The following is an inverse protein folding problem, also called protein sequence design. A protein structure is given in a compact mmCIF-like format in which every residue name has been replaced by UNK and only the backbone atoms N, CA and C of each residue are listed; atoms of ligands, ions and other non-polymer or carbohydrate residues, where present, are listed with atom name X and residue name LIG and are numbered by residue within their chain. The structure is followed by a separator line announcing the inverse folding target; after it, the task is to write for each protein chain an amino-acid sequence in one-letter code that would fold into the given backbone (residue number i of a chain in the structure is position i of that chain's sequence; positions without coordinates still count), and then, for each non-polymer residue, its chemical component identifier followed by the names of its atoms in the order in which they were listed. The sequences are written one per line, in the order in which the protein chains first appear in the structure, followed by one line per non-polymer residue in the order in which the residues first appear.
data_IF_322484423516
#
_entry.id   IF_322484423516
#
_cell.length_a   1.000
_cell.length_b   1.000
_cell.length_c   1.000
_cell.angle_alpha   90.00
_cell.angle_beta   90.00
_cell.angle_gamma   90.00
#
_symmetry.space_group_name_H-M   'P 1'
#
loop_
_entity.id
_entity.type
_entity.pdbx_description
1 polymer ?
#
# COMPACT_ATOMS: atom_id res chain seq x y z
N UNK A 1 28.38 70.41 13.27
CA UNK A 1 28.69 69.51 11.98
C UNK A 1 29.52 68.90 12.06
N UNK A 2 30.40 68.08 12.51
CA UNK A 2 31.30 67.26 13.01
C UNK A 2 31.42 65.85 13.76
N UNK A 3 30.39 66.19 14.90
CA UNK A 3 29.82 65.06 15.36
C UNK A 3 28.83 63.79 14.68
N UNK A 4 27.97 64.39 14.26
CA UNK A 4 27.11 63.53 14.27
C UNK A 4 26.87 62.38 12.73
N UNK A 5 28.13 62.60 11.76
CA UNK A 5 28.87 61.91 11.09
C UNK A 5 29.89 60.60 11.13
N UNK A 6 30.08 60.99 13.19
CA UNK A 6 31.13 59.49 13.19
C UNK A 6 29.90 58.17 13.78
N UNK A 7 28.90 58.35 14.41
CA UNK A 7 27.73 57.60 14.54
C UNK A 7 27.25 56.75 13.69
N UNK A 8 27.29 57.37 12.12
CA UNK A 8 26.65 57.20 11.17
C UNK A 8 27.29 56.24 10.27
N UNK A 9 28.64 56.26 10.12
CA UNK A 9 29.72 55.36 9.86
C UNK A 9 30.09 53.92 10.89
N UNK A 10 30.10 53.97 12.00
CA UNK A 10 29.62 53.03 12.63
C UNK A 10 28.36 51.72 12.55
N UNK A 11 27.27 52.58 12.59
CA UNK A 11 25.98 51.94 12.31
C UNK A 11 25.81 51.02 10.74
N UNK A 12 26.65 51.95 9.85
CA UNK A 12 26.83 51.09 8.55
C UNK A 12 27.64 49.89 8.64
N UNK A 13 28.74 49.66 9.44
CA UNK A 13 29.78 48.90 9.27
C UNK A 13 28.63 47.74 10.34
N UNK A 14 28.31 47.76 11.39
CA UNK A 14 27.42 46.86 12.29
C UNK A 14 26.36 46.45 11.39
N UNK A 15 25.59 47.26 10.65
CA UNK A 15 24.89 46.64 9.36
C UNK A 15 25.30 45.97 8.54
N UNK A 16 26.51 46.14 7.52
CA UNK A 16 27.07 45.61 6.84
C UNK A 16 27.47 44.19 7.51
N UNK A 17 28.28 43.86 8.41
CA UNK A 17 28.41 42.86 9.42
C UNK A 17 27.70 42.45 9.70
N UNK A 18 26.43 42.48 10.04
CA UNK A 18 25.07 42.07 10.70
C UNK A 18 24.59 41.39 9.12
N UNK A 19 24.68 41.34 7.74
CA UNK A 19 24.46 40.86 6.77
C UNK A 19 25.24 39.68 6.42
N UNK A 20 25.96 39.60 6.47
CA UNK A 20 27.08 38.90 6.33
C UNK A 20 26.85 37.46 6.73
N UNK A 21 26.40 37.33 8.05
CA UNK A 21 25.57 36.14 8.87
C UNK A 21 24.65 35.89 8.35
N UNK A 22 23.97 35.78 7.51
CA UNK A 22 22.64 35.49 6.95
C UNK A 22 22.91 34.79 5.37
N UNK A 23 24.18 34.60 4.92
CA UNK A 23 24.62 34.13 3.81
C UNK A 23 25.24 32.39 4.47
N UNK A 24 24.65 32.28 5.52
CA UNK A 24 24.91 30.52 5.42
C UNK A 24 24.41 29.96 4.14
N UNK A 25 25.00 29.50 3.25
CA UNK A 25 25.44 28.30 2.02
C UNK A 25 25.12 27.15 3.23
N UNK A 26 24.12 26.43 2.81
CA UNK A 26 23.72 25.26 2.99
C UNK A 26 24.55 24.10 1.84
N UNK A 27 26.17 24.03 2.41
CA UNK A 27 26.80 23.08 1.54
C UNK A 27 26.22 21.77 2.15
N UNK A 28 25.72 21.44 1.22
CA UNK A 28 25.24 19.62 1.47
C UNK A 28 26.67 18.93 2.25
N UNK A 29 27.10 18.37 3.40
CA UNK A 29 28.39 17.96 3.39
C UNK A 29 29.08 17.48 2.53
N UNK A 30 30.00 17.16 1.65
CA UNK A 30 30.49 16.52 0.71
C UNK A 30 31.10 15.17 0.88
N UNK A 31 30.55 14.41 0.66
CA UNK A 31 30.94 12.92 0.68
C UNK A 31 32.41 12.25 1.01
N UNK A 32 33.21 13.27 0.46
CA UNK A 32 34.84 13.35 0.23
C UNK A 32 35.50 13.84 1.79
N UNK A 33 34.98 14.03 2.54
CA UNK A 33 35.61 14.65 4.10
C UNK A 33 35.68 13.44 4.90
N UNK A 34 34.88 12.38 4.57
CA UNK A 34 34.54 10.81 5.67
C UNK A 34 35.05 10.06 5.67
N UNK A 35 36.27 9.86 4.15
CA UNK A 35 37.69 9.38 4.38
C UNK A 35 38.69 9.90 5.17
N UNK A 36 38.66 10.77 5.70
CA UNK A 36 39.92 11.45 6.36
C UNK A 36 39.50 11.44 7.77
N UNK A 37 38.23 10.84 8.23
CA UNK A 37 37.90 10.26 9.80
C UNK A 37 38.51 9.59 10.61
N UNK A 38 39.94 8.86 10.13
CA UNK A 38 41.13 7.86 10.09
C UNK A 38 41.88 8.50 11.54
N UNK A 39 40.89 8.91 12.38
CA UNK A 39 42.09 9.51 13.62
C UNK A 39 42.26 8.13 14.47
N UNK A 40 43.41 8.12 14.06
CA UNK A 40 43.57 6.76 15.25
C UNK A 40 43.51 6.50 16.86
N UNK A 41 43.25 8.18 17.14
CA UNK A 41 43.35 8.40 18.43
C UNK A 41 41.55 7.91 19.29
N UNK A 42 40.85 7.55 18.47
CA UNK A 42 39.26 7.09 18.37
C UNK A 42 38.76 6.13 18.06
N UNK A 43 39.52 5.29 17.68
CA UNK A 43 38.82 4.11 17.32
C UNK A 43 37.90 3.94 15.50
N UNK A 44 37.57 5.32 15.35
CA UNK A 44 36.40 4.97 14.73
C UNK A 44 36.44 4.26 13.33
N UNK A 45 35.61 3.51 13.05
CA UNK A 45 35.63 2.98 11.69
C UNK A 45 34.40 3.00 10.52
N UNK A 46 34.73 3.46 9.47
CA UNK A 46 33.33 3.46 8.35
C UNK A 46 33.32 1.81 7.23
N UNK A 47 32.24 1.43 7.28
CA UNK A 47 32.32 0.53 5.70
C UNK A 47 30.70 0.61 5.07
N UNK A 48 31.22 0.60 3.84
CA UNK A 48 29.96 0.64 2.96
C UNK A 48 29.83 -0.97 2.21
N UNK A 49 31.20 -1.83 2.62
CA UNK A 49 31.52 -2.77 1.58
C UNK A 49 30.76 -4.05 2.58
N UNK A 50 29.88 -3.92 3.22
CA UNK A 50 29.10 -5.04 4.01
C UNK A 50 28.94 -5.93 3.05
N UNK A 51 28.93 -7.40 2.82
CA UNK A 51 28.17 -8.12 2.15
C UNK A 51 26.52 -8.60 2.26
N UNK A 52 25.82 -8.00 1.42
CA UNK A 52 24.24 -8.09 1.02
C UNK A 52 23.54 -9.31 0.08
N UNK A 53 23.43 -10.41 1.04
CA UNK A 53 22.32 -11.11 0.25
C UNK A 53 20.71 -10.86 0.21
N UNK A 54 20.37 -9.97 -0.80
CA UNK A 54 19.05 -9.75 -0.74
C UNK A 54 18.26 -10.55 -2.20
N UNK A 55 17.02 -10.64 -1.63
CA UNK A 55 15.94 -11.46 -2.62
C UNK A 55 14.48 -11.08 -2.40
N UNK A 56 13.95 -10.96 -3.97
CA UNK A 56 12.07 -10.75 -3.54
C UNK A 56 11.59 -12.18 -3.56
N UNK A 57 10.44 -12.12 -2.77
CA UNK A 57 9.76 -13.45 -2.49
C UNK A 57 8.05 -12.88 -2.47
N UNK A 58 7.46 -14.10 -2.71
CA UNK A 58 5.96 -13.68 -2.70
C UNK A 58 5.64 -13.36 -0.95
N UNK A 59 4.61 -11.79 -0.86
CA UNK A 59 4.03 -11.70 0.26
C UNK A 59 3.00 -12.79 0.88
N UNK A 60 2.45 -13.73 0.76
CA UNK A 60 1.32 -14.72 0.52
C UNK A 60 0.38 -14.42 1.84
N UNK A 61 -1.20 -14.77 1.70
CA UNK A 61 -1.59 -14.60 2.63
C UNK A 61 -1.87 -13.49 3.80
N UNK A 62 -2.29 -11.97 3.09
CA UNK A 62 -2.15 -10.94 4.37
C UNK A 62 -3.30 -11.40 4.51
N UNK A 63 -3.75 -10.88 5.72
CA UNK A 63 -5.06 -10.73 6.66
C UNK A 63 -5.46 -9.34 5.79
N UNK A 64 -6.88 -9.22 5.00
CA UNK A 64 -7.18 -8.10 4.64
C UNK A 64 -8.75 -7.64 5.17
N UNK A 65 -9.28 -8.40 6.11
CA UNK A 65 -10.54 -8.13 6.72
C UNK A 65 -10.27 -6.79 8.05
N UNK A 66 -11.47 -6.18 7.93
CA UNK A 66 -12.16 -5.37 9.07
C UNK A 66 -11.00 -3.75 8.77
N UNK A 67 -10.23 -3.62 7.47
CA UNK A 67 -10.15 -2.36 7.41
C UNK A 67 -10.67 -1.62 6.64
N UNK A 68 -10.24 -0.12 7.03
CA UNK A 68 -10.92 0.87 6.49
C UNK A 68 -11.15 1.51 4.90
N UNK A 69 -10.21 1.07 4.11
CA UNK A 69 -9.71 1.30 3.04
C UNK A 69 -9.67 -0.18 2.20
N UNK A 70 -10.60 -0.42 1.53
CA UNK A 70 -11.02 -1.58 0.17
C UNK A 70 -10.80 -1.39 -1.30
N UNK A 71 -9.86 -2.22 -1.67
CA UNK A 71 -9.28 -1.92 -3.19
C UNK A 71 -10.36 -2.67 -3.80
N UNK A 72 -10.29 -1.46 -5.34
CA UNK A 72 -11.36 -2.52 -6.17
C UNK A 72 -10.33 -1.82 -7.68
N UNK A 73 -10.36 -2.65 -9.05
CA UNK A 73 -9.74 -2.53 -10.22
C UNK A 73 -8.69 -2.98 -10.65
N UNK A 74 -8.70 -2.63 -11.55
CA UNK A 74 -7.12 -3.56 -12.08
C UNK A 74 -6.61 -2.74 -12.64
N UNK A 75 -4.82 -3.06 -12.52
CA UNK A 75 -3.81 -2.55 -13.37
C UNK A 75 -2.84 -3.50 -13.78
N UNK A 76 -2.21 -3.07 -15.54
CA UNK A 76 -1.32 -3.52 -16.00
C UNK A 76 -0.30 -3.31 -15.56
N UNK A 77 1.32 -3.68 -14.93
CA UNK A 77 2.60 -2.97 -14.53
C UNK A 77 3.42 -3.87 -15.75
N UNK A 78 4.69 -2.56 -16.01
CA UNK A 78 5.56 -3.33 -17.26
C UNK A 78 6.45 -4.58 -16.44
N UNK A 79 6.47 -4.51 -14.91
CA UNK A 79 7.35 -5.31 -13.73
C UNK A 79 6.24 -6.54 -13.58
N UNK A 80 5.41 -6.15 -12.70
CA UNK A 80 4.05 -6.72 -12.16
C UNK A 80 3.37 -7.62 -12.36
N UNK A 81 3.21 -7.43 -13.82
CA UNK A 81 1.76 -7.78 -15.01
C UNK A 81 0.62 -6.92 -14.48
N UNK A 82 -0.64 -8.09 -14.99
CA UNK A 82 -1.97 -7.80 -14.64
C UNK A 82 -2.40 -8.35 -13.06
N UNK A 83 -2.57 -7.07 -11.96
CA UNK A 83 -2.82 -7.30 -10.86
C UNK A 83 -4.40 -6.57 -10.63
N UNK A 84 -5.27 -7.52 -9.93
CA UNK A 84 -6.53 -6.92 -9.76
C UNK A 84 -6.72 -6.61 -8.24
N UNK A 85 -8.09 -6.34 -7.82
CA UNK A 85 -8.44 -5.85 -6.17
C UNK A 85 -9.86 -6.02 -6.70
N UNK A 86 -10.22 -7.11 -5.81
CA UNK A 86 -11.86 -6.88 -5.17
C UNK A 86 -12.12 -7.28 -4.06
N UNK A 87 -13.43 -6.51 -4.26
CA UNK A 87 -14.30 -6.39 -2.45
C UNK A 87 -15.36 -7.42 -2.07
N UNK A 88 -14.90 -8.63 -1.49
CA UNK A 88 -16.59 -8.77 -0.24
C UNK A 88 -16.87 -8.16 0.45
N UNK A 89 -18.14 -7.57 0.66
CA UNK A 89 -18.67 -6.92 1.91
C UNK A 89 -20.35 -7.53 2.47
N UNK A 90 -20.68 -7.64 3.55
CA UNK A 90 -22.05 -7.41 3.99
C UNK A 90 -22.17 -6.43 4.03
N UNK A 91 -23.79 -6.39 4.15
CA UNK A 91 -24.40 -5.10 4.42
C UNK A 91 -25.64 -5.86 5.44
N UNK A 92 -25.73 -4.16 6.72
CA UNK A 92 -26.73 -4.56 7.67
C UNK A 92 -28.09 -3.54 7.14
N UNK A 93 -29.15 -4.02 8.08
CA UNK A 93 -30.14 -2.86 7.81
C UNK A 93 -29.90 -1.75 8.72
N UNK A 94 -30.39 -0.74 8.43
CA UNK A 94 -30.19 0.77 8.83
C UNK A 94 -30.90 1.07 10.26
N UNK A 95 -32.32 0.13 9.90
CA UNK A 95 -33.10 0.59 10.75
C UNK A 95 -33.89 -1.13 11.05
N UNK A 96 -34.34 -1.87 12.04
CA UNK A 96 -34.98 -2.76 11.93
C UNK A 96 -36.65 -2.87 12.22
N UNK A 97 -36.80 -3.96 11.30
CA UNK A 97 -38.21 -3.91 10.94
C UNK A 97 -39.14 -2.83 10.18
N UNK A 98 -38.73 -2.43 8.57
CA UNK A 98 -38.70 -1.68 7.99
C UNK A 98 -39.96 -2.05 7.18
N UNK A 99 -40.93 -1.04 6.98
CA UNK A 99 -42.21 -1.10 6.75
C UNK A 99 -42.29 -0.37 4.98
N UNK A 100 -42.38 -1.09 3.91
CA UNK A 100 -42.13 -1.12 3.21
C UNK A 100 -43.68 -0.32 2.34
N UNK A 101 -44.61 -0.27 2.81
CA UNK A 101 -46.18 -0.36 2.44
C UNK A 101 -46.95 -1.73 2.00
N UNK A 102 -48.33 -1.44 1.36
CA UNK A 102 -48.55 -2.88 1.32
C UNK A 102 -48.91 -3.12 0.14
N UNK A 103 -48.09 -2.00 -1.08
CA UNK A 103 -48.16 -2.18 -2.47
C UNK A 103 -47.21 -2.10 -2.84
N UNK A 104 -46.26 -1.89 -2.24
CA UNK A 104 -44.61 -1.17 -2.94
C UNK A 104 -44.37 -1.43 -4.17
N UNK A 105 -43.79 -0.76 -4.64
CA UNK A 105 -43.04 -0.98 -6.23
C UNK A 105 -41.70 -0.37 -6.10
N UNK A 106 -40.94 -1.34 -6.67
CA UNK A 106 -39.34 -1.01 -6.68
C UNK A 106 -39.01 0.19 -7.93
N UNK A 107 -38.38 1.13 -7.17
CA UNK A 107 -37.85 2.11 -8.53
C UNK A 107 -36.56 1.83 -8.97
N UNK A 108 -35.25 1.79 -8.02
CA UNK A 108 -34.46 1.39 -7.57
C UNK A 108 -33.31 0.70 -6.75
N UNK A 109 -32.13 -0.16 -6.91
CA UNK A 109 -31.36 -0.47 -5.89
C UNK A 109 -30.06 0.12 -6.90
N UNK A 110 -29.36 1.05 -5.28
CA UNK A 110 -28.14 1.81 -5.70
C UNK A 110 -27.04 1.09 -4.79
N UNK A 111 -26.09 0.91 -5.30
CA UNK A 111 -24.85 0.80 -4.24
C UNK A 111 -23.93 2.33 -4.43
N UNK A 112 -23.85 2.34 -3.44
CA UNK A 112 -22.40 3.95 -3.21
C UNK A 112 -21.17 3.34 -2.43
N UNK A 113 -20.31 3.83 -3.16
CA UNK A 113 -19.14 3.64 -2.73
C UNK A 113 -18.12 4.75 -2.72
N UNK A 114 -18.09 5.19 -1.60
CA UNK A 114 -16.84 7.02 -1.50
C UNK A 114 -15.59 6.17 -1.75
N UNK A 115 -14.86 7.09 -2.49
CA UNK A 115 -13.76 6.96 -2.64
C UNK A 115 -12.95 7.69 -1.50
N UNK A 116 -11.56 6.72 -1.77
CA UNK A 116 -10.58 7.37 -0.43
C UNK A 116 -9.31 7.63 -1.06
N UNK A 117 -9.09 7.40 -2.60
CA UNK A 117 -8.15 7.60 -3.01
C UNK A 117 -7.93 6.19 -4.29
N UNK A 118 -6.59 6.63 -4.78
CA UNK A 118 -6.24 5.51 -6.45
C UNK A 118 -5.03 5.40 -6.35
N UNK A 119 -4.83 4.06 -7.24
CA UNK A 119 -3.47 4.34 -7.54
C UNK A 119 -3.58 4.51 -9.51
N UNK A 120 -2.99 4.83 -10.22
CA UNK A 120 -2.84 4.78 -11.52
C UNK A 120 -1.90 5.82 -11.81
N UNK A 121 -0.99 5.30 -12.96
CA UNK A 121 -0.37 6.22 -13.99
C UNK A 121 -1.16 7.07 -14.95
N UNK A 122 -1.90 6.77 -15.56
CA UNK A 122 -2.98 7.57 -16.47
C UNK A 122 -2.93 8.96 -15.63
N UNK A 123 -3.22 9.74 -14.39
CA UNK A 123 -2.78 10.63 -14.20
C UNK A 123 -2.07 11.60 -14.10
N UNK A 124 -0.64 11.03 -14.85
CA UNK A 124 0.33 12.27 -15.29
C UNK A 124 0.72 12.65 -16.59
N UNK A 125 -0.55 11.78 -17.31
CA UNK A 125 -0.14 12.25 -19.03
C UNK A 125 -1.58 11.38 -20.18
N UNK A 126 -2.79 10.78 -19.53
CA UNK A 126 -3.23 9.97 -20.17
C UNK A 126 -4.93 10.06 -19.72
N UNK A 127 -6.03 10.16 -20.35
CA UNK A 127 -7.17 9.80 -19.86
C UNK A 127 -7.45 8.28 -19.57
N UNK A 128 -8.32 8.57 -17.62
CA UNK A 128 -8.10 7.56 -17.17
C UNK A 128 -8.80 6.12 -17.78
N UNK A 129 -7.92 4.66 -17.84
CA UNK A 129 -8.23 3.79 -18.20
C UNK A 129 -9.92 3.23 -17.90
N UNK A 130 -11.06 2.72 -18.50
CA UNK A 130 -11.94 2.05 -18.49
C UNK A 130 -12.13 1.44 -17.71
N UNK A 131 -12.64 0.92 -16.21
CA UNK A 131 -12.42 -0.75 -15.75
C UNK A 131 -13.85 -1.43 -15.59
N UNK A 132 -14.14 -2.42 -16.11
CA UNK A 132 -14.98 -3.21 -16.08
C UNK A 132 -15.15 -4.01 -14.62
N UNK A 133 -16.43 -4.08 -14.16
CA UNK A 133 -16.74 -4.77 -13.07
C UNK A 133 -17.87 -5.45 -12.81
N UNK A 134 -17.78 -6.74 -12.41
CA UNK A 134 -19.13 -7.59 -12.12
C UNK A 134 -19.19 -7.46 -10.69
N UNK A 135 -20.28 -7.70 -10.26
CA UNK A 135 -21.13 -7.72 -8.79
C UNK A 135 -21.74 -9.02 -9.04
N UNK A 136 -21.46 -9.72 -7.86
CA UNK A 136 -22.25 -10.66 -7.61
C UNK A 136 -23.02 -11.14 -6.03
N UNK A 137 -23.97 -12.00 -5.84
CA UNK A 137 -24.41 -12.19 -4.85
C UNK A 137 -23.17 -12.93 -4.33
N UNK A 138 -22.96 -13.23 -2.82
CA UNK A 138 -22.23 -14.19 -2.10
C UNK A 138 -23.59 -15.27 -1.47
N UNK A 139 -23.09 -16.55 -1.50
CA UNK A 139 -24.12 -17.47 -1.36
C UNK A 139 -23.39 -18.20 -0.29
N UNK A 140 -22.21 -17.99 0.61
CA UNK A 140 -21.78 -18.10 2.17
C UNK A 140 -21.95 -16.97 2.93
N UNK A 141 -22.44 -17.44 3.84
CA UNK A 141 -22.44 -16.24 4.77
C UNK A 141 -20.96 -16.01 5.48
N UNK A 142 -20.53 -14.72 5.68
CA UNK A 142 -19.41 -14.41 6.03
C UNK A 142 -19.86 -13.79 7.86
N UNK A 143 -18.90 -14.06 8.54
CA UNK A 143 -18.86 -13.62 9.92
C UNK A 143 -17.62 -12.66 10.24
N UNK A 144 -18.01 -11.52 11.32
CA UNK A 144 -17.45 -10.30 11.43
C UNK A 144 -16.23 -10.32 12.08
N UNK A 145 -16.12 -11.93 13.13
CA UNK A 145 -15.03 -12.21 14.02
C UNK A 145 -14.22 -13.77 12.87
N UNK A 146 -14.49 -13.97 11.76
CA UNK A 146 -12.94 -15.02 11.33
C UNK A 146 -12.52 -13.68 10.58
N UNK A 147 -11.57 -14.97 10.13
CA UNK A 147 -10.42 -14.07 10.00
C UNK A 147 -10.41 -14.11 8.33
N UNK A 148 -10.02 -13.22 7.29
CA UNK A 148 -10.41 -13.04 5.99
C UNK A 148 -9.32 -13.05 5.47
N UNK A 149 -8.13 -13.72 4.43
CA UNK A 149 -6.98 -13.64 3.82
C UNK A 149 -7.38 -12.98 2.93
N UNK A 150 -5.87 -12.24 1.92
CA UNK A 150 -6.01 -12.01 0.75
C UNK A 150 -6.24 -12.53 -0.73
N UNK A 151 -6.23 -13.57 -0.66
CA UNK A 151 -6.44 -14.95 -1.93
C UNK A 151 -7.70 -15.38 -1.41
N UNK A 152 -8.27 -15.40 -0.54
CA UNK A 152 -9.50 -16.24 -0.03
C UNK A 152 -10.95 -15.91 -0.90
N UNK A 153 -11.61 -16.72 -1.75
CA UNK A 153 -12.51 -16.60 -2.58
C UNK A 153 -14.06 -17.82 -1.96
N UNK A 154 -15.13 -16.80 -1.81
CA UNK A 154 -16.20 -17.40 -1.68
C UNK A 154 -16.90 -17.54 -2.86
N UNK A 155 -17.97 -18.75 -2.49
CA UNK A 155 -19.00 -19.07 -3.32
C UNK A 155 -19.59 -17.64 -3.69
N UNK A 156 -20.48 -17.63 -4.71
CA UNK A 156 -21.67 -16.63 -5.76
C UNK A 156 -22.49 -17.63 -6.47
N UNK A 157 -23.58 -16.67 -6.69
CA UNK A 157 -24.67 -16.69 -7.07
C UNK A 157 -24.90 -15.98 -8.37
N UNK A 158 -25.49 -14.92 -8.55
CA UNK A 158 -26.52 -14.14 -8.85
C UNK A 158 -25.55 -12.81 -9.59
N UNK A 159 -25.61 -12.65 -11.22
CA UNK A 159 -24.73 -11.38 -11.31
C UNK A 159 -25.69 -10.24 -10.88
N UNK A 160 -25.27 -9.65 -10.28
CA UNK A 160 -26.09 -8.53 -10.09
C UNK A 160 -26.22 -7.01 -10.69
N UNK A 161 -24.54 -7.00 -11.40
CA UNK A 161 -24.39 -5.88 -12.38
C UNK A 161 -23.20 -6.19 -12.86
N UNK A 162 -23.26 -6.11 -13.84
CA UNK A 162 -22.18 -6.31 -15.07
C UNK A 162 -22.10 -4.56 -15.79
N UNK A 163 -21.27 -3.65 -15.53
CA UNK A 163 -20.81 -2.40 -15.91
C UNK A 163 -19.27 -1.84 -16.34
N UNK A 164 -19.24 -0.88 -17.49
CA UNK A 164 -17.80 -0.09 -17.06
C UNK A 164 -18.30 0.82 -17.02
N UNK A 165 -16.81 1.63 -16.37
CA UNK A 165 -16.61 2.83 -16.27
C UNK A 165 -15.48 3.53 -16.16
N UNK A 166 -15.58 4.62 -16.07
CA UNK A 166 -14.26 5.47 -15.92
C UNK A 166 -13.85 6.44 -14.79
N UNK A 167 -13.27 5.84 -13.47
CA UNK A 167 -12.63 5.87 -12.58
C UNK A 167 -12.53 7.76 -12.32
N UNK A 168 -12.93 8.10 -11.31
CA UNK A 168 -12.96 9.78 -11.93
C UNK A 168 -12.83 9.96 -9.88
N UNK A 169 -11.79 9.62 -9.03
CA UNK A 169 -12.07 9.68 -7.78
C UNK A 169 -11.94 11.28 -7.00
N UNK A 170 -11.60 12.04 -7.73
CA UNK A 170 -11.70 13.12 -7.77
C UNK A 170 -12.31 14.19 -7.65
N UNK A 171 -13.26 14.36 -8.63
CA UNK A 171 -14.68 14.71 -8.91
C UNK A 171 -15.63 14.16 -8.30
N UNK A 172 -16.27 15.49 -7.63
CA UNK A 172 -17.95 14.94 -7.08
C UNK A 172 -18.62 14.45 -7.61
N UNK A 173 -19.99 13.96 -7.53
CA UNK A 173 -21.02 13.92 -7.91
C UNK A 173 -22.23 14.12 -7.47
N UNK A 174 -23.27 14.77 -8.17
CA UNK A 174 -24.40 15.30 -7.98
C UNK A 174 -25.65 13.85 -8.25
N UNK A 175 -26.12 14.19 -6.86
CA UNK A 175 -27.19 13.39 -6.73
C UNK A 175 -28.67 14.23 -6.14
N UNK A 176 -29.62 14.27 -6.86
CA UNK A 176 -30.89 14.59 -6.80
C UNK A 176 -30.80 16.40 -6.22
N UNK A 177 -29.72 17.06 -7.04
CA UNK A 177 -29.47 18.23 -6.74
C UNK A 177 -28.51 18.65 -5.93
N UNK A 178 -27.81 17.47 -5.30
CA UNK A 178 -27.52 17.58 -3.73
C UNK A 178 -25.74 17.43 -4.29
N UNK A 179 -25.03 17.84 -4.25
CA UNK A 179 -23.72 18.01 -4.31
C UNK A 179 -22.73 16.55 -3.09
N UNK A 180 -22.10 15.40 -3.58
CA UNK A 180 -21.10 14.58 -3.09
C UNK A 180 -19.97 14.74 -2.70
N UNK A 181 -18.90 14.34 -2.02
CA UNK A 181 -17.78 13.50 -2.35
C UNK A 181 -17.51 12.67 -3.34
N UNK A 182 -16.47 12.71 -4.00
CA UNK A 182 -16.26 11.64 -4.96
C UNK A 182 -17.10 9.96 -4.54
N UNK A 183 -17.64 9.54 -5.34
CA UNK A 183 -18.33 8.14 -5.02
C UNK A 183 -18.84 7.63 -6.73
N UNK A 184 -18.31 6.50 -6.22
CA UNK A 184 -19.04 5.43 -7.39
C UNK A 184 -20.63 5.02 -6.97
N UNK A 185 -21.64 5.15 -8.03
CA UNK A 185 -22.74 4.79 -7.88
C UNK A 185 -22.88 3.25 -9.17
N UNK A 186 -23.46 2.17 -8.53
CA UNK A 186 -23.61 0.59 -9.31
C UNK A 186 -24.87 0.86 -9.00
N UNK A 187 -25.60 0.62 -10.00
CA UNK A 187 -27.19 0.24 -10.08
C UNK A 187 -27.07 -1.48 -10.03
N UNK A 188 -27.82 -2.18 -9.54
CA UNK A 188 -28.19 -3.28 -8.96
C UNK A 188 -28.97 -3.68 -9.67
N UNK A 189 -29.47 -5.48 -9.70
CA UNK A 189 -30.49 -5.12 -10.34
C UNK A 189 -31.59 -5.60 -9.61
N UNK A 190 -32.75 -5.36 -10.39
CA UNK A 190 -33.87 -5.31 -9.95
C UNK A 190 -34.81 -6.35 -9.26
N UNK A 191 -34.58 -7.78 -9.93
CA UNK A 191 -34.61 -8.62 -9.10
C UNK A 191 -33.96 -9.04 -7.73
N UNK A 192 -32.78 -8.22 -6.95
CA UNK A 192 -32.23 -8.77 -6.22
C UNK A 192 -32.89 -7.34 -5.40
N UNK A 193 -33.20 -6.16 -5.89
CA UNK A 193 -34.35 -5.30 -5.23
C UNK A 193 -35.42 -5.75 -5.04
N UNK A 194 -35.87 -6.14 -5.44
CA UNK A 194 -38.18 -6.83 -5.54
C UNK A 194 -37.49 -7.82 -4.54
N UNK A 195 -36.86 -9.14 -4.63
CA UNK A 195 -36.57 -9.48 -3.31
C UNK A 195 -36.14 -8.97 -1.98
N UNK A 196 -35.39 -7.90 -2.14
CA UNK A 196 -35.24 -7.11 -0.33
C UNK A 196 -36.13 -6.19 -0.64
N UNK A 197 -37.24 -5.77 -1.18
CA UNK A 197 -38.33 -5.25 -1.22
C UNK A 197 -39.58 -6.32 -0.54
N UNK A 198 -39.51 -7.40 -0.95
CA UNK A 198 -40.35 -8.20 -0.60
C UNK A 198 -40.13 -9.32 0.57
N UNK A 199 -39.28 -8.97 0.89
CA UNK A 199 -38.14 -9.76 2.08
C UNK A 199 -39.88 -10.26 3.45
N UNK A 200 -39.85 -11.11 4.13
CA UNK A 200 -40.70 -11.41 4.88
C UNK A 200 -39.82 -10.56 6.74
N UNK A 201 -40.89 -10.21 7.48
CA UNK A 201 -40.68 -9.92 8.18
C UNK A 201 -39.63 -10.32 9.72
N UNK A 202 -39.50 -11.81 9.82
CA UNK A 202 -38.30 -12.54 9.88
C UNK A 202 -36.70 -12.25 9.28
N UNK A 203 -37.02 -12.40 8.19
CA UNK A 203 -35.38 -12.04 7.57
C UNK A 203 -35.32 -10.37 7.57
N UNK A 204 -36.26 -9.37 7.98
CA UNK A 204 -35.90 -7.92 8.45
C UNK A 204 -35.73 -7.57 9.83
N UNK A 205 -36.06 -8.85 10.47
CA UNK A 205 -35.83 -8.19 12.37
C UNK A 205 -35.09 -7.59 12.86
N UNK A 206 -34.33 -8.75 12.38
CA UNK A 206 -32.33 -8.42 12.91
C UNK A 206 -31.64 -8.50 11.91
N UNK A 207 -30.42 -8.17 11.98
CA UNK A 207 -29.28 -8.17 11.26
C UNK A 207 -28.41 -9.50 11.13
N UNK A 208 -29.04 -10.59 12.35
CA UNK A 208 -28.53 -11.83 11.93
C UNK A 208 -29.35 -12.77 10.61
N UNK A 209 -30.56 -12.60 11.17
CA UNK A 209 -31.30 -13.20 10.10
C UNK A 209 -30.99 -12.43 8.66
N UNK A 210 -31.05 -10.90 8.65
CA UNK A 210 -31.18 -10.49 7.36
C UNK A 210 -29.39 -10.88 7.03
N UNK A 211 -28.55 -10.90 7.43
CA UNK A 211 -27.49 -11.37 6.88
C UNK A 211 -27.28 -13.07 6.29
N UNK A 212 -28.28 -13.68 6.98
CA UNK A 212 -28.84 -15.34 6.70
C UNK A 212 -29.68 -14.97 4.95
N UNK A 213 -30.35 -14.46 5.15
CA UNK A 213 -31.24 -14.19 4.07
C UNK A 213 -30.37 -13.35 2.86
N UNK A 214 -29.71 -12.31 2.61
CA UNK A 214 -28.47 -11.94 1.97
C UNK A 214 -27.50 -11.55 2.47
N UNK A 215 -26.77 -12.76 2.29
CA UNK A 215 -25.07 -13.00 2.98
C UNK A 215 -24.01 -11.51 2.20
N UNK A 216 -24.09 -11.15 1.14
CA UNK A 216 -23.14 -9.90 1.22
C UNK A 216 -23.06 -10.26 -0.84
N UNK A 217 -22.17 -8.72 -0.70
CA UNK A 217 -22.02 -8.59 -2.23
C UNK A 217 -20.34 -8.77 -2.61
N UNK A 218 -19.66 -9.23 -3.66
CA UNK A 218 -18.70 -9.72 -4.08
C UNK A 218 -19.01 -8.83 -5.05
N UNK A 219 -17.60 -7.81 -5.59
CA UNK A 219 -17.36 -6.86 -6.37
C UNK A 219 -16.11 -6.70 -6.73
N UNK A 220 -16.22 -8.05 -8.17
CA UNK A 220 -14.87 -8.81 -8.62
C UNK A 220 -14.72 -7.33 -10.04
N UNK A 221 -13.57 -7.18 -10.09
CA UNK A 221 -12.90 -5.77 -11.39
C UNK A 221 -12.19 -7.63 -12.26
N UNK A 222 -12.70 -7.22 -13.14
CA UNK A 222 -12.29 -8.28 -14.65
C UNK A 222 -10.93 -7.41 -14.72
N UNK A 223 -10.50 -8.16 -15.58
CA UNK A 223 -8.57 -7.77 -16.12
C UNK A 223 -8.80 -7.08 -17.47
N UNK A 224 -7.77 -6.41 -17.61
CA UNK A 224 -8.28 -5.40 -18.78
C UNK A 224 -8.08 -6.32 -20.13
N UNK A 225 -8.53 -5.02 -21.28
CA UNK A 225 -8.58 -5.75 -22.25
C UNK A 225 -7.86 -5.01 -23.30
N UNK A 226 -6.47 -5.06 -22.76
CA UNK A 226 -5.18 -4.12 -23.54
C UNK A 226 -3.78 -4.56 -23.07
N UNK A 227 -3.41 -5.34 -24.32
CA UNK A 227 -2.34 -5.48 -23.86
C UNK A 227 -1.04 -4.38 -23.56
N UNK A 228 -1.28 -2.82 -23.37
CA UNK A 228 -0.86 -1.87 -23.13
C UNK A 228 -0.38 -1.90 -21.59
N UNK A 229 0.79 -1.66 -21.44
CA UNK A 229 1.54 -1.47 -19.77
C UNK A 229 0.94 0.07 -19.24
N UNK A 230 1.54 -0.12 -17.83
CA UNK A 230 1.07 1.12 -17.40
C UNK A 230 -0.45 1.60 -17.88
N UNK A 231 -1.21 0.67 -17.65
CA UNK A 231 -2.90 1.03 -17.76
C UNK A 231 -3.61 0.40 -16.71
N UNK A 232 -4.82 0.81 -16.48
CA UNK A 232 -6.24 0.89 -15.59
C UNK A 232 -5.78 1.64 -14.03
N UNK A 233 -6.32 1.11 -13.08
CA UNK A 233 -6.27 1.74 -12.13
C UNK A 233 -6.68 0.99 -10.97
N UNK A 234 -5.73 1.21 -9.57
CA UNK A 234 -6.68 0.13 -8.05
C UNK A 234 -7.43 1.42 -7.73
N UNK A 235 -8.80 1.67 -7.29
CA UNK A 235 -9.07 2.62 -6.49
C UNK A 235 -9.57 2.05 -5.27
N UNK A 236 -9.21 3.00 -4.32
CA UNK A 236 -9.22 2.87 -2.95
C UNK A 236 -10.79 3.41 -2.51
N UNK A 237 -11.57 2.51 -1.79
CA UNK A 237 -12.82 2.60 -0.85
C UNK A 237 -13.18 3.14 0.58
N UNK A 238 -13.97 3.86 1.02
CA UNK A 238 -13.74 4.26 2.27
C UNK A 238 -14.88 3.30 2.96
N UNK A 239 -15.21 2.05 3.36
CA UNK A 239 -16.57 1.27 3.22
C UNK A 239 -16.80 1.51 5.02
N UNK A 240 -16.35 2.58 5.93
CA UNK A 240 -16.91 3.06 6.98
C UNK A 240 -17.34 4.21 6.92
N UNK A 241 -17.38 4.97 5.81
CA UNK A 241 -18.34 6.02 5.73
C UNK A 241 -19.55 5.95 5.99
N UNK A 242 -20.66 6.98 6.30
CA UNK A 242 -21.90 6.81 6.57
C UNK A 242 -22.53 6.85 4.82
N UNK A 243 -21.34 7.47 3.78
CA UNK A 243 -21.76 7.60 2.39
C UNK A 243 -21.55 6.01 1.43
N UNK A 244 -21.40 5.13 2.47
CA UNK A 244 -20.94 3.34 1.58
C UNK A 244 -22.38 2.95 2.13
N UNK A 245 -23.10 2.75 0.96
CA UNK A 245 -24.68 2.22 1.90
C UNK A 245 -25.31 1.67 0.25
N UNK A 246 -26.02 0.73 0.41
CA UNK A 246 -27.03 0.10 -0.81
C UNK A 246 -28.50 0.91 -0.39
N UNK A 247 -28.76 1.94 -1.12
CA UNK A 247 -30.26 2.50 -1.41
C UNK A 247 -31.09 1.73 -2.37
N UNK A 248 -32.38 1.35 -1.39
CA UNK A 248 -33.27 0.82 -2.47
C UNK A 248 -33.91 2.07 -2.28
N UNK A 249 -34.79 2.47 -3.70
CA UNK A 249 -36.15 3.12 -3.98
C UNK A 249 -37.07 2.86 -4.40
N UNK A 250 -38.15 3.05 -3.82
CA UNK A 250 -39.41 2.60 -3.78
C UNK A 250 -40.27 3.44 -3.61
N UNK A 251 -41.60 3.04 -4.09
CA UNK A 251 -42.80 3.57 -4.34
C UNK A 251 -43.71 2.85 -3.08
N UNK A 252 -44.19 3.93 -2.30
CA UNK A 252 -44.93 2.94 -0.91
C UNK A 252 -46.60 2.28 -1.82
N UNK A 253 -47.08 3.48 -2.71
CA UNK A 253 -48.38 2.72 -3.21
C UNK A 253 -47.84 3.17 -4.99
N UNK A 254 -48.96 2.37 -5.82
CA UNK A 254 -49.02 2.72 -7.06
C UNK A 254 -48.87 3.78 -7.56
N UNK A 255 -49.92 4.98 -6.50
CA UNK A 255 -49.98 6.56 -6.81
C UNK A 255 -49.01 7.32 -6.81
N UNK A 256 -47.90 6.98 -5.71
CA UNK A 256 -47.02 7.48 -5.30
C UNK A 256 -46.14 8.13 -6.58
N UNK A 257 -46.05 9.80 -6.59
CA UNK A 257 -45.33 10.45 -7.71
C UNK A 257 -43.75 10.35 -7.30
N UNK A 258 -43.48 10.52 -5.66
CA UNK A 258 -42.09 10.40 -5.27
C UNK A 258 -41.83 8.93 -4.65
N UNK A 259 -40.30 9.24 -5.03
CA UNK A 259 -39.78 7.61 -4.30
C UNK A 259 -39.13 7.79 -2.95
N UNK A 260 -39.76 7.01 -1.40
CA UNK A 260 -39.34 6.60 -0.34
C UNK A 260 -37.65 5.84 -0.74
N UNK A 261 -36.76 5.87 -0.01
CA UNK A 261 -35.89 5.48 0.62
C UNK A 261 -35.46 4.41 1.66
N UNK A 262 -34.61 3.47 1.32
CA UNK A 262 -34.42 2.36 2.93
C UNK A 262 -33.17 2.33 2.17
N UNK A 263 -32.17 2.19 3.78
CA UNK A 263 -30.68 2.13 3.37
C UNK A 263 -30.26 0.92 4.25
N UNK A 264 -29.23 -0.13 3.24
CA UNK A 264 -28.36 -1.37 4.05
C UNK A 264 -27.15 -0.36 3.89
N UNK A 265 -26.89 -0.22 5.46
CA UNK A 265 -25.75 -0.20 5.80
C UNK A 265 -24.16 -0.69 5.71
N UNK A 266 -22.85 -0.45 5.60
CA UNK A 266 -22.02 -1.25 5.41
C UNK A 266 -20.93 -0.09 6.59
N UNK A 267 -20.63 -0.91 7.71
CA UNK A 267 -20.36 -0.54 9.12
C UNK A 267 -19.24 -1.18 9.65
N UNK A 268 -18.53 -1.33 11.14
CA UNK A 268 -17.93 -2.10 11.77
C UNK A 268 -18.17 -3.46 12.01
N UNK A 269 -19.33 -3.68 11.81
CA UNK A 269 -20.18 -4.76 12.56
C UNK A 269 -20.54 -5.13 11.14
N UNK A 270 -19.86 -5.21 9.96
CA UNK A 270 -20.09 -6.02 8.52
C UNK A 270 -18.60 -6.87 8.49
N UNK A 271 -18.87 -8.31 7.98
CA UNK A 271 -17.88 -8.78 7.64
C UNK A 271 -17.47 -8.04 6.45
N UNK A 272 -16.41 -7.76 6.04
CA UNK A 272 -15.97 -7.49 4.69
C UNK A 272 -14.06 -7.99 4.91
N UNK A 273 -13.65 -7.83 3.29
CA UNK A 273 -12.25 -7.69 3.05
C UNK A 273 -12.02 -7.57 1.71
N UNK A 274 -10.62 -7.93 1.28
CA UNK A 274 -10.00 -7.21 0.05
C UNK A 274 -9.52 -8.55 -0.67
N UNK A 275 -10.05 -9.03 -1.66
CA UNK A 275 -9.02 -10.21 -2.63
C UNK A 275 -8.62 -9.41 -3.25
N UNK A 276 -6.86 -9.68 -3.65
CA UNK A 276 -5.82 -10.17 -4.66
C UNK A 276 -5.46 -11.01 -5.40
N UNK A 277 -5.39 -10.50 -6.75
CA UNK A 277 -4.89 -11.93 -7.74
C UNK A 277 -3.94 -11.04 -8.56
N UNK A 278 -2.71 -11.88 -8.92
CA UNK A 278 -1.31 -10.90 -9.22
C UNK A 278 -1.24 -12.21 -10.88
N UNK A 279 -2.34 -12.45 -11.05
CA UNK A 279 -2.60 -13.51 -12.01
C UNK A 279 -1.14 -14.33 -12.96
N UNK A 280 -0.22 -14.70 -12.00
CA UNK A 280 1.05 -15.33 -11.75
C UNK A 280 2.08 -14.19 -12.57
N UNK A 281 1.91 -12.89 -12.16
CA UNK A 281 2.66 -11.88 -13.24
C UNK A 281 2.66 -11.78 -14.49
N UNK A 282 1.69 -11.92 -15.33
CA UNK A 282 1.48 -12.16 -16.65
C UNK A 282 1.14 -10.76 -17.29
N UNK A 283 1.46 -10.16 -18.58
CA UNK A 283 0.62 -9.34 -19.10
C UNK A 283 -0.58 -9.72 -19.13
N UNK A 284 -1.33 -8.43 -19.53
CA UNK A 284 -2.60 -8.74 -19.93
C UNK A 284 -3.15 -9.76 -21.27
N UNK A 285 -2.01 -9.53 -22.32
CA UNK A 285 -1.78 -9.90 -23.37
C UNK A 285 -1.04 -11.52 -23.09
N UNK A 286 -0.56 -12.19 -22.17
CA UNK A 286 -0.44 -12.95 -21.54
C UNK A 286 1.29 -12.79 -22.44
N UNK A 287 2.55 -12.12 -22.21
CA UNK A 287 3.33 -11.37 -22.20
C UNK A 287 3.72 -12.22 -21.21
N UNK A 288 5.50 -12.56 -21.04
CA UNK A 288 6.48 -13.39 -20.05
C UNK A 288 7.64 -12.31 -19.92
N UNK A 289 8.54 -11.97 -21.05
CA UNK A 289 9.73 -11.50 -20.88
C UNK A 289 10.62 -10.95 -20.19
N UNK A 290 9.20 -9.50 -20.09
CA UNK A 290 10.15 -8.57 -18.77
C UNK A 290 9.92 -9.11 -17.29
N UNK A 291 8.96 -10.24 -17.03
CA UNK A 291 8.63 -11.00 -16.02
C UNK A 291 9.28 -11.86 -15.19
N UNK A 292 10.08 -12.53 -16.36
CA UNK A 292 10.89 -13.79 -15.50
C UNK A 292 12.01 -13.53 -14.66
N UNK A 293 12.68 -12.56 -14.54
CA UNK A 293 13.55 -12.43 -13.60
C UNK A 293 12.86 -12.44 -12.14
N UNK A 294 11.66 -11.59 -11.91
CA UNK A 294 10.84 -11.30 -10.92
C UNK A 294 10.33 -12.72 -10.47
N UNK A 295 10.04 -13.81 -11.43
CA UNK A 295 9.45 -15.05 -11.15
C UNK A 295 10.67 -16.18 -11.02
N UNK A 296 11.36 -15.83 -11.33
CA UNK A 296 12.73 -16.68 -11.14
C UNK A 296 13.08 -16.20 -10.03
N UNK A 297 13.10 -14.70 -9.51
CA UNK A 297 13.53 -14.79 -7.78
C UNK A 297 12.84 -14.68 -7.16
N UNK A 298 11.01 -14.98 -6.95
CA UNK A 298 10.65 -15.32 -6.15
C UNK A 298 10.32 -16.73 -6.32
N UNK A 299 10.60 -17.74 -7.25
CA UNK A 299 10.73 -19.28 -7.69
C UNK A 299 9.17 -19.86 -7.76
N UNK A 300 8.17 -19.05 -8.52
CA UNK A 300 6.99 -19.41 -8.59
C UNK A 300 6.44 -19.41 -10.24
N UNK A 301 4.94 -20.10 -10.00
CA UNK A 301 4.72 -19.96 -11.33
C UNK A 301 5.62 -20.63 -12.47
N UNK A 302 6.18 -22.07 -12.69
CA UNK A 302 6.57 -22.65 -13.16
C UNK A 302 8.33 -22.14 -12.94
N UNK A 303 8.58 -21.47 -12.24
CA UNK A 303 10.31 -20.99 -12.51
C UNK A 303 10.83 -21.21 -11.19
N UNK A 304 12.11 -22.00 -11.74
CA UNK A 304 13.06 -22.35 -10.39
C UNK A 304 13.50 -20.79 -9.95
N UNK A 305 13.45 -21.09 -8.68
CA UNK A 305 14.23 -19.81 -7.76
C UNK A 305 15.75 -19.73 -7.54
N UNK A 306 16.03 -18.49 -8.00
CA UNK A 306 17.31 -17.91 -8.41
C UNK A 306 17.12 -16.74 -7.37
N UNK A 307 17.67 -16.72 -6.44
CA UNK A 307 18.13 -15.83 -5.56
C UNK A 307 19.54 -14.97 -5.89
N UNK A 308 20.41 -15.24 -6.93
CA UNK A 308 21.07 -14.34 -7.51
C UNK A 308 20.82 -13.36 -8.09
N UNK A 309 19.49 -13.33 -8.66
CA UNK A 309 19.12 -12.14 -9.34
C UNK A 309 18.77 -11.15 -8.75
N UNK A 310 18.76 -11.22 -7.38
CA UNK A 310 18.87 -10.12 -6.48
C UNK A 310 20.06 -9.35 -6.16
N UNK A 311 21.20 -9.78 -6.89
CA UNK A 311 22.66 -9.10 -7.18
C UNK A 311 22.03 -7.63 -8.34
N UNK A 312 21.24 -8.00 -9.35
CA UNK A 312 20.80 -7.05 -10.03
C UNK A 312 19.45 -5.90 -9.73
N UNK A 313 18.51 -6.75 -9.31
CA UNK A 313 17.24 -5.82 -9.07
C UNK A 313 16.56 -6.26 -8.01
N UNK A 314 15.70 -5.83 -7.49
CA UNK A 314 15.06 -6.21 -6.36
C UNK A 314 13.30 -5.47 -6.87
N UNK A 315 12.16 -6.11 -6.09
CA UNK A 315 10.84 -5.64 -6.16
C UNK A 315 10.22 -6.02 -4.95
N UNK A 316 9.47 -4.92 -4.66
CA UNK A 316 8.30 -5.07 -3.88
C UNK A 316 6.98 -4.49 -4.21
N UNK A 317 5.97 -5.12 -3.84
CA UNK A 317 4.70 -5.41 -4.47
C UNK A 317 3.67 -5.06 -3.56
N UNK A 318 2.54 -3.92 -3.26
CA UNK A 318 1.64 -4.52 -1.97
C UNK A 318 0.60 -5.45 -2.65
N UNK A 319 -0.50 -5.33 -1.89
CA UNK A 319 -1.68 -6.00 -2.49
C UNK A 319 -1.05 -8.02 -2.36
N UNK A 320 -0.21 -8.17 -1.35
CA UNK A 320 0.15 -9.84 -0.93
C UNK A 320 0.84 -10.06 -2.42
N UNK A 321 1.85 -8.89 -2.58
CA UNK A 321 2.42 -9.11 -4.03
C UNK A 321 3.36 -10.05 -3.40
N UNK A 322 4.75 -8.85 -3.40
CA UNK A 322 5.85 -8.86 -3.47
C UNK A 322 7.14 -8.37 -1.93
N UNK A 323 7.54 -8.98 -1.30
CA UNK A 323 8.56 -8.61 -0.48
C UNK A 323 10.33 -8.92 -0.48
N UNK A 324 10.82 -8.23 0.06
CA UNK A 324 12.53 -8.86 0.13
C UNK A 324 12.79 -8.77 1.20
N UNK A 325 13.99 -10.01 1.27
CA UNK A 325 14.07 -10.35 1.82
C UNK A 325 16.14 -9.67 1.83
N UNK A 326 16.64 -10.10 3.49
CA UNK A 326 18.02 -9.22 3.73
C UNK A 326 18.22 -10.20 4.55
N UNK A 327 19.69 -10.88 3.82
CA UNK A 327 20.72 -11.34 4.92
C UNK A 327 21.83 -10.71 4.83
N UNK A 328 22.84 -10.69 6.29
CA UNK A 328 24.13 -10.19 6.15
C UNK A 328 25.08 -11.35 6.91
N UNK A 329 25.42 -12.22 6.29
CA UNK A 329 26.46 -13.27 6.62
C UNK A 329 27.41 -13.48 7.31
N UNK A 330 28.63 -12.27 6.59
CA UNK A 330 29.81 -11.82 7.25
C UNK A 330 29.38 -10.36 8.25
N UNK A 331 28.50 -10.11 8.52
CA UNK A 331 28.79 -9.25 9.95
C UNK A 331 29.22 -9.21 11.28
N UNK A 332 29.15 -10.51 11.29
CA UNK A 332 29.47 -11.04 12.49
C UNK A 332 31.40 -11.31 12.79
N UNK A 333 32.00 -11.53 10.92
CA UNK A 333 33.31 -11.23 11.28
C UNK A 333 33.73 -9.75 11.98
N UNK A 334 33.25 -8.91 11.76
CA UNK A 334 34.13 -7.76 12.87
C UNK A 334 33.81 -7.81 13.73
N UNK A 335 33.73 -8.71 14.79
CA UNK A 335 34.12 -9.13 15.97
C UNK A 335 34.72 -10.08 16.20
N UNK A 336 35.19 -10.88 15.24
CA UNK A 336 36.48 -11.75 15.43
C UNK A 336 36.82 -11.91 16.12
N UNK A 337 37.39 -10.83 15.76
CA UNK A 337 39.79 -10.38 16.59
C UNK A 337 39.16 -9.03 17.17
N UNK A 338 37.84 -7.95 17.54
CA UNK A 338 38.29 -7.23 18.05
C UNK A 338 36.79 -7.05 18.76
N UNK A 339 36.73 -6.25 19.93
CA UNK A 339 35.55 -5.60 19.85
C UNK A 339 34.78 -3.97 19.35
N UNK A 340 34.02 -4.33 19.15
CA UNK A 340 33.01 -2.98 18.26
C UNK A 340 31.95 -2.69 18.71
N UNK A 341 31.63 -1.36 19.16
CA UNK A 341 30.50 -0.83 18.91
C UNK A 341 29.34 -0.10 17.84
N UNK A 342 28.50 -0.46 17.36
CA UNK A 342 28.17 0.23 16.81
C UNK A 342 27.79 1.79 17.04
N UNK A 343 28.01 2.78 16.36
CA UNK A 343 27.41 3.97 15.94
C UNK A 343 26.70 4.53 15.17
N UNK A 344 26.31 4.36 13.95
CA UNK A 344 25.60 4.08 13.17
C UNK A 344 25.35 2.92 11.97
N UNK A 345 23.96 2.36 11.97
CA UNK A 345 24.07 1.27 10.78
C UNK A 345 22.90 1.40 10.11
N UNK A 346 22.91 2.32 8.69
CA UNK A 346 21.91 2.70 7.69
C UNK A 346 21.50 2.29 6.42
N UNK A 347 20.43 1.43 5.88
CA UNK A 347 20.32 0.63 5.17
C UNK A 347 20.01 1.73 4.28
N UNK A 348 20.55 1.80 3.08
CA UNK A 348 20.31 2.65 1.82
C UNK A 348 20.02 2.14 0.86
N UNK A 349 18.47 2.64 -0.22
CA UNK A 349 17.82 1.97 -0.94
C UNK A 349 17.39 3.14 -1.92
N UNK A 350 17.91 3.31 -3.26
CA UNK A 350 17.56 3.88 -4.65
C UNK A 350 16.76 3.28 -5.25
N UNK A 351 15.95 4.50 -6.09
CA UNK A 351 14.81 3.92 -6.97
C UNK A 351 15.37 3.67 -7.76
N UNK A 352 14.84 2.49 -8.31
CA UNK A 352 15.25 2.17 -9.99
C UNK A 352 14.57 1.79 -10.63
N UNK A 353 13.51 2.72 -10.47
CA UNK A 353 12.15 2.71 -11.60
C UNK A 353 12.48 4.02 -12.39
N UNK A 354 12.60 2.84 -14.21
CA UNK A 354 12.90 3.33 -15.24
C UNK A 354 11.82 3.95 -15.48
N UNK A 355 10.52 4.34 -15.17
CA UNK A 355 8.88 5.33 -15.32
C UNK A 355 9.09 5.97 -13.85
N UNK A 356 9.03 7.12 -14.24
CA UNK A 356 8.79 8.67 -13.27
C UNK A 356 7.46 8.09 -13.40
N UNK A 357 6.49 7.72 -13.89
CA UNK A 357 5.41 8.00 -14.05
C UNK A 357 4.45 6.97 -12.50
N UNK A 358 5.44 5.90 -11.89
CA UNK A 358 4.86 5.18 -10.74
C UNK A 358 5.42 6.42 -9.53
N UNK A 359 4.24 6.26 -8.75
CA UNK A 359 4.70 7.36 -7.63
C UNK A 359 5.57 6.24 -6.09
N UNK A 360 6.72 6.18 -5.95
CA UNK A 360 7.08 5.38 -4.92
C UNK A 360 6.21 5.35 -3.57
N UNK A 361 6.21 4.71 -2.52
CA UNK A 361 5.86 4.28 -1.21
C UNK A 361 6.13 5.15 -0.76
N UNK A 362 5.07 6.11 0.15
CA UNK A 362 5.53 7.08 1.32
C UNK A 362 6.60 6.24 2.14
N UNK A 363 6.11 5.25 2.58
CA UNK A 363 6.93 4.06 3.94
C UNK A 363 7.22 2.95 2.98
N UNK A 364 9.07 2.25 3.68
CA UNK A 364 8.99 1.28 3.67
C UNK A 364 9.25 0.66 5.53
N UNK A 365 9.15 -0.54 5.45
CA UNK A 365 8.91 -1.08 6.71
C UNK A 365 9.93 -2.03 6.66
N UNK A 366 11.02 -2.15 7.64
CA UNK A 366 11.66 -3.81 7.54
C UNK A 366 11.42 -4.23 9.14
N UNK A 367 11.54 -5.11 9.15
CA UNK A 367 11.21 -6.66 10.22
C UNK A 367 12.18 -7.22 10.40
N UNK A 368 12.50 -8.05 11.77
CA UNK A 368 13.25 -9.10 11.82
C UNK A 368 12.48 -10.45 11.16
N UNK A 369 12.89 -11.28 10.96
CA UNK A 369 12.47 -12.97 10.81
C UNK A 369 12.64 -13.25 12.23
N UNK A 370 11.97 -14.56 12.25
CA UNK A 370 11.70 -15.36 13.59
C UNK A 370 12.15 -16.39 13.30
N UNK A 371 13.05 -17.54 14.44
CA UNK A 371 13.01 -19.08 13.72
C UNK A 371 11.79 -19.84 13.09
N UNK A 372 10.70 -19.54 13.33
CA UNK A 372 9.34 -19.71 13.10
C UNK A 372 8.91 -19.50 12.28
N UNK A 373 10.02 -18.52 10.88
CA UNK A 373 9.28 -17.79 9.79
C UNK A 373 8.21 -16.89 9.60
N UNK A 374 8.20 -16.19 11.49
CA UNK A 374 7.45 -15.10 11.90
C UNK A 374 8.52 -13.78 11.75
N UNK A 375 7.55 -12.46 11.76
CA UNK A 375 8.24 -11.29 11.96
C UNK A 375 8.19 -10.80 13.19
N UNK A 376 8.86 -9.86 13.35
CA UNK A 376 8.21 -8.97 14.36
C UNK A 376 9.38 -7.37 14.48
N UNK A 377 8.96 -6.49 14.73
CA UNK A 377 9.30 -5.25 14.91
C UNK A 377 11.09 -5.06 15.19
N UNK A 378 12.40 -4.40 14.79
CA UNK A 378 12.78 -4.44 15.31
C UNK A 378 13.25 -3.35 16.46
N UNK A 379 14.06 -3.40 17.33
CA UNK A 379 14.28 -2.21 18.20
C UNK A 379 14.23 -0.98 17.58
N UNK A 380 14.89 -0.77 16.82
CA UNK A 380 15.09 0.71 16.24
C UNK A 380 13.76 1.35 16.49
N UNK A 381 12.35 0.56 15.63
CA UNK A 381 11.14 1.27 15.37
C UNK A 381 11.04 1.76 16.75
N UNK A 382 11.44 1.45 18.00
CA UNK A 382 10.38 2.14 19.46
C UNK A 382 11.72 3.36 19.19
N UNK A 383 12.28 3.77 18.79
CA UNK A 383 13.15 5.05 18.95
C UNK A 383 12.03 6.10 18.44
N UNK A 384 11.57 6.12 17.91
CA UNK A 384 10.53 7.24 16.84
C UNK A 384 10.81 7.14 15.73
N UNK A 385 10.36 8.20 15.15
CA UNK A 385 10.66 7.98 13.64
C UNK A 385 11.77 9.33 13.78
N UNK A 386 12.68 10.10 14.04
CA UNK A 386 13.63 10.82 14.48
C UNK A 386 14.62 10.08 14.23
N UNK A 387 14.44 8.74 14.41
CA UNK A 387 15.56 8.02 14.85
C UNK A 387 15.35 6.47 13.30
N UNK A 388 14.35 5.62 13.50
CA UNK A 388 14.38 5.09 12.48
C UNK A 388 13.49 5.93 11.33
N UNK A 389 13.87 5.86 9.97
CA UNK A 389 13.18 6.84 9.08
C UNK A 389 13.08 5.77 7.83
N UNK A 390 11.84 5.53 7.45
CA UNK A 390 11.96 4.77 6.26
C UNK A 390 10.74 5.49 5.14
N UNK A 391 10.65 7.06 5.30
CA UNK A 391 9.77 7.74 4.18
C UNK A 391 11.11 7.46 2.69
N UNK A 392 10.12 7.91 2.06
CA UNK A 392 10.93 7.97 0.74
C UNK A 392 11.46 9.67 0.74
N UNK A 393 12.66 9.85 0.41
CA UNK A 393 12.97 10.91 0.26
C UNK A 393 12.98 11.81 -1.50
N UNK A 394 12.19 12.54 -1.38
CA UNK A 394 11.76 12.27 -3.01
C UNK A 394 12.82 13.10 -3.89
N UNK A 395 13.72 14.17 -3.31
CA UNK A 395 14.67 14.75 -3.85
C UNK A 395 16.08 13.97 -4.31
N UNK A 396 16.65 13.46 -2.95
CA UNK A 396 17.40 11.93 -3.09
C UNK A 396 16.89 10.87 -3.99
N UNK A 397 15.77 11.10 -3.86
CA UNK A 397 15.05 9.85 -4.35
C UNK A 397 15.30 8.03 -3.90
N UNK A 398 15.73 8.20 -2.53
CA UNK A 398 16.55 6.97 -1.90
C UNK A 398 15.60 7.13 -0.20
N UNK A 399 15.27 5.69 0.19
CA UNK A 399 15.06 5.38 1.31
C UNK A 399 16.38 5.14 2.32
N UNK A 400 16.58 5.46 3.40
CA UNK A 400 17.26 5.73 4.61
C UNK A 400 17.22 5.42 5.89
N UNK A 401 17.09 3.67 6.23
CA UNK A 401 16.66 3.17 7.66
C UNK A 401 17.65 2.89 8.48
N UNK A 402 17.66 3.67 9.37
CA UNK A 402 18.61 2.91 10.48
C UNK A 402 18.17 1.89 11.35
N UNK A 403 18.95 0.86 11.35
CA UNK A 403 19.08 -0.53 11.98
C UNK A 403 20.02 -0.85 13.05
N UNK A 404 20.56 0.50 13.87
CA UNK A 404 22.12 0.40 14.53
C UNK A 404 21.51 -0.42 15.64
N UNK A 405 20.49 -0.82 16.54
CA UNK A 405 20.11 -1.10 17.68
C UNK A 405 19.99 -2.74 17.23
N UNK A 406 19.46 -3.42 15.80
CA UNK A 406 19.47 -4.42 15.37
C UNK A 406 20.28 -4.83 15.07
N UNK A 407 21.71 -5.00 14.57
CA UNK A 407 23.13 -4.91 14.57
C UNK A 407 23.32 -4.98 15.63
N UNK A 408 23.59 -4.20 16.66
CA UNK A 408 24.75 -3.93 18.16
C UNK A 408 23.93 -5.33 18.54
N UNK A 409 22.90 -5.42 18.94
CA UNK A 409 22.12 -6.42 19.70
C UNK A 409 22.51 -8.36 18.92
N UNK A 410 22.50 -8.16 17.58
CA UNK A 410 23.14 -9.08 16.51
C UNK A 410 24.28 -9.57 17.16
N UNK A 411 25.45 -8.58 17.34
CA UNK A 411 26.56 -8.70 17.43
C UNK A 411 27.15 -9.21 19.05
N UNK A 412 26.09 -8.49 20.04
CA UNK A 412 26.13 -9.02 21.08
C UNK A 412 25.49 -10.20 21.67
N UNK A 413 24.89 -10.89 20.63
CA UNK A 413 24.41 -12.22 21.03
C UNK A 413 24.68 -13.13 20.00
N UNK A 414 25.03 -14.38 20.32
CA UNK A 414 24.92 -15.53 19.72
C UNK A 414 23.54 -16.23 19.35
N UNK A 415 22.87 -15.99 18.91
CA UNK A 415 21.45 -15.98 18.81
C UNK A 415 21.92 -16.20 17.26
N UNK A 416 21.12 -17.13 16.23
CA UNK A 416 20.84 -16.95 14.85
C UNK A 416 20.17 -16.38 14.23
N UNK A 417 20.76 -15.30 13.84
CA UNK A 417 20.16 -14.32 12.36
C UNK A 417 19.32 -14.87 11.55
N UNK A 418 18.08 -14.90 11.32
CA UNK A 418 17.16 -15.26 10.38
C UNK A 418 16.96 -14.29 9.63
N UNK A 419 17.89 -13.33 9.48
CA UNK A 419 17.23 -12.06 8.22
C UNK A 419 17.05 -11.16 8.36
N UNK A 420 16.21 -9.94 7.72
CA UNK A 420 15.21 -9.43 8.11
C UNK A 420 14.49 -9.24 6.76
N UNK A 421 13.18 -8.97 6.06
CA UNK A 421 12.11 -8.57 5.98
C UNK A 421 11.92 -7.02 5.21
N UNK A 422 11.79 -6.21 4.03
CA UNK A 422 10.87 -5.14 4.06
C UNK A 422 9.65 -5.39 3.15
N UNK A 423 9.11 -4.45 3.63
CA UNK A 423 7.39 -4.50 3.01
C UNK A 423 7.02 -3.08 2.59
N UNK A 424 6.42 -2.75 1.99
CA UNK A 424 5.60 -1.42 1.82
C UNK A 424 4.85 -1.42 2.75
N UNK A 425 4.37 -0.35 3.44
CA UNK A 425 4.05 -0.40 5.21
C UNK A 425 2.47 -0.55 4.58
N UNK A 426 1.98 0.01 4.10
CA UNK A 426 0.31 0.16 3.20
C UNK A 426 -0.18 -1.02 2.89
N UNK A 427 0.60 -1.80 2.36
CA UNK A 427 0.30 -2.93 1.40
C UNK A 427 -0.63 -3.60 1.50
N UNK A 428 -1.84 -3.48 2.57
CA UNK A 428 -3.26 -4.22 2.70
C UNK A 428 -3.77 -3.37 1.92
N UNK A 429 -3.50 -2.13 1.98
CA UNK A 429 -4.72 -0.54 1.71
C UNK A 429 -4.05 0.43 0.71
N UNK A 430 -2.79 0.01 -0.05
CA UNK A 430 -2.59 0.52 -1.38
C UNK A 430 -2.23 -0.78 -2.55
N UNK A 431 -1.91 0.23 -3.53
CA UNK A 431 -1.34 -0.73 -4.61
C UNK A 431 -0.33 -0.34 -5.52
N UNK A 432 0.86 0.41 -4.35
CA UNK A 432 2.18 0.75 -4.17
C UNK A 432 2.94 0.00 -4.71
N UNK A 433 4.00 -0.28 -5.84
CA UNK A 433 5.05 -0.81 -5.79
C UNK A 433 6.16 0.27 -6.11
N UNK A 434 7.62 -0.65 -5.99
CA UNK A 434 8.84 -0.01 -5.46
C UNK A 434 9.46 -1.15 -5.98
N UNK A 435 10.83 -0.30 -6.99
CA UNK A 435 11.61 -1.54 -7.84
C UNK A 435 13.28 -0.61 -7.83
N UNK A 436 13.92 -1.35 -7.39
CA UNK A 436 15.74 -1.16 -6.94
C UNK A 436 16.37 -1.75 -7.48
N UNK A 437 17.42 -1.18 -7.02
CA UNK A 437 19.35 -1.69 -7.84
C UNK A 437 18.99 -2.64 -6.37
N UNK A 438 19.81 -3.94 -7.31
CA UNK A 438 20.17 -5.07 -6.72
C UNK A 438 21.37 -4.82 -5.93
N UNK A 439 22.24 -5.60 -4.77
CA UNK A 439 23.48 -6.00 -4.42
C UNK A 439 24.75 -6.02 -4.54
N UNK A 440 24.68 -6.04 -6.22
CA UNK A 440 25.96 -6.17 -6.96
C UNK A 440 26.59 -4.66 -6.91
N UNK A 441 28.46 -5.02 -6.52
CA UNK A 441 29.19 -3.78 -6.39
C UNK A 441 29.13 -2.96 -7.64
N UNK A 442 29.29 -3.21 -8.84
CA UNK A 442 29.23 -2.69 -9.92
C UNK A 442 28.42 -1.37 -10.45
N UNK A 443 26.69 -2.28 -9.43
CA UNK A 443 26.01 -0.92 -9.90
C UNK A 443 26.07 0.47 -9.59
N UNK A 444 25.76 1.62 -9.77
CA UNK A 444 25.56 2.82 -9.11
C UNK A 444 24.65 3.07 -8.81
N UNK A 445 23.99 3.12 -7.33
CA UNK A 445 22.50 3.02 -6.86
C UNK A 445 22.52 1.75 -6.07
N UNK A 446 23.42 1.02 -5.96
CA UNK A 446 23.37 -0.09 -5.14
C UNK A 446 22.96 -0.18 -3.83
N UNK A 447 22.09 -1.27 -3.28
CA UNK A 447 21.63 -1.35 -1.69
C UNK A 447 23.00 -1.26 -1.07
N UNK A 448 23.46 -0.71 -0.40
CA UNK A 448 24.29 -0.42 0.98
C UNK A 448 24.08 -0.79 2.40
N UNK A 449 24.47 -1.25 2.89
CA UNK A 449 24.79 -0.69 4.67
C UNK A 449 25.99 0.21 4.98
N UNK A 450 25.67 1.07 5.26
CA UNK A 450 26.25 2.36 5.90
C UNK A 450 26.80 2.22 7.37
N UNK A 451 28.16 2.12 7.88
CA UNK A 451 28.08 1.00 9.12
C UNK A 451 29.41 2.10 9.48
N UNK A 452 28.87 2.87 10.78
CA UNK A 452 29.96 3.64 11.53
C UNK A 452 30.06 2.85 12.75
N UNK A 453 31.32 2.64 13.31
CA UNK A 453 31.75 1.90 14.44
C UNK A 453 32.62 2.69 15.21
N UNK A 454 33.04 2.26 15.95
CA UNK A 454 34.14 2.25 17.08
C UNK A 454 34.70 1.02 17.61
N UNK A 455 36.12 1.01 17.58
CA UNK A 455 36.48 -0.22 18.06
C UNK A 455 37.13 -0.59 19.45
N UNK A 456 37.02 -0.93 20.46
CA UNK A 456 36.96 -1.07 21.73
C UNK A 456 38.65 -1.49 22.25
N UNK A 457 39.37 -1.28 22.61
CA UNK A 457 40.43 -1.83 22.93
C UNK A 457 40.44 -2.67 24.20
#
# INVERSE_FOLDING_TARGET
MKTQLFGLKKLQLFFLCSMIILASCEEEPDLIGLSQLQNEKLGLGFSDTTTIVAYSAIDDSLRTDNYSANLLGTFNDPVFGTTSASIFTQLRLSTLNPSFGSSATLDSLVLYLPYSGSYSTDNKSSKPTPLQVKVFEVSQKMYIDSVYYSDRILNTSNILANFTFTPNPKDSVTINGVKYPPLLQIKLSNTLGNALLTANSTDLSDNDNFTTFFKGLFLQAQPLNTSQENKGSILYFNLLSSLANMTLYYKKTSTDTVSSKFNFVINDKCAKYTNFNHYGYIGSDGTLAAKDTLKKQIGAFGYTKDITLGQKKLYLQSMGGVKVNFEFPYLRDLIKNQKIIINEAVLVIKNDDVDDKNTPPSLLTILKKLADGKTAFLPDIFEGSSFFDGIYNSTTKEYRMRITRYFQDMLNTTTPDYGLVMLIDSRRTTANRFVFKGTDKSLIGRIKLELKYTIIK
#
